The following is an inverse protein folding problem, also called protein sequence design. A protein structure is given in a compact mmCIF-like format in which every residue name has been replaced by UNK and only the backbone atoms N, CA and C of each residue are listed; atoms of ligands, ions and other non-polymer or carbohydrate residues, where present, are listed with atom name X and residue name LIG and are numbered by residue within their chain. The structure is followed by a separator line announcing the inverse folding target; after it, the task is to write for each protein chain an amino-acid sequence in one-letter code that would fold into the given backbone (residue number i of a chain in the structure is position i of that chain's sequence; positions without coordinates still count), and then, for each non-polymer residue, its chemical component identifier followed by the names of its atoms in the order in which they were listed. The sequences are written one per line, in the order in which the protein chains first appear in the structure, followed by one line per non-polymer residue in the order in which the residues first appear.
data_IF_891756017363
#
_entry.id   IF_891756017363
#
_cell.length_a   1.000
_cell.length_b   1.000
_cell.length_c   1.000
_cell.angle_alpha   90.00
_cell.angle_beta   90.00
_cell.angle_gamma   90.00
#
_symmetry.space_group_name_H-M   'P 1'
#
loop_
_entity.id
_entity.type
_entity.pdbx_description
1 polymer ?
#
# COMPACT_ATOMS: atom_id res chain seq x y z
N UNK A 1 -4.73 -2.57 -4.35
CA UNK A 1 -3.85 -2.47 -2.76
C UNK A 1 -3.92 -1.31 -2.32
N UNK A 2 -3.21 -0.18 -3.33
CA UNK A 2 -2.87 1.00 -1.90
C UNK A 2 -4.62 1.66 -2.56
N UNK A 3 -5.24 2.12 -3.39
CA UNK A 3 -6.19 2.89 -3.89
C UNK A 3 -7.46 2.08 -2.87
N UNK A 4 -7.48 0.65 -3.09
CA UNK A 4 -8.60 -0.30 -2.28
C UNK A 4 -8.39 0.09 -0.66
N UNK A 5 -7.19 0.26 0.10
CA UNK A 5 -7.06 0.44 0.83
C UNK A 5 -7.33 1.86 1.75
N UNK A 6 -7.27 2.66 0.75
CA UNK A 6 -7.41 4.52 0.84
C UNK A 6 -9.12 4.42 0.77
N UNK A 7 -9.79 4.01 -0.27
CA UNK A 7 -11.13 3.50 -0.59
C UNK A 7 -11.87 3.31 0.80
N UNK A 8 -11.32 2.44 1.45
CA UNK A 8 -11.74 1.39 2.77
C UNK A 8 -11.74 2.36 3.67
N UNK A 9 -10.46 2.71 4.51
CA UNK A 9 -10.66 3.87 4.76
C UNK A 9 -11.25 5.23 4.83
N UNK A 10 -11.60 5.62 4.32
CA UNK A 10 -12.28 6.64 3.72
C UNK A 10 -14.07 6.69 4.22
N UNK A 11 -14.02 5.22 3.92
CA UNK A 11 -15.64 5.14 3.87
C UNK A 11 -15.90 4.60 5.51
N UNK A 12 -14.60 4.31 5.89
CA UNK A 12 -15.05 3.73 7.45
C UNK A 12 -15.00 5.47 7.94
N UNK A 13 -14.22 6.47 7.91
CA UNK A 13 -13.86 7.85 8.44
C UNK A 13 -15.82 8.49 7.64
N UNK A 14 -15.86 8.18 6.67
CA UNK A 14 -17.52 8.75 6.26
C UNK A 14 -18.60 8.22 7.39
N UNK A 15 -18.29 7.02 7.32
CA UNK A 15 -19.44 6.05 8.18
C UNK A 15 -19.52 6.78 10.06
N UNK A 16 -18.44 7.22 10.18
CA UNK A 16 -17.86 7.58 11.98
C UNK A 16 -18.63 9.37 11.94
N UNK A 17 -18.14 10.04 11.03
CA UNK A 17 -18.93 11.47 10.54
C UNK A 17 -20.03 11.51 9.74
N UNK A 18 -21.24 11.57 9.40
CA UNK A 18 -22.05 11.28 8.33
C UNK A 18 -22.58 12.53 8.05
N UNK A 19 -22.21 13.56 9.29
CA UNK A 19 -22.87 14.41 9.09
C UNK A 19 -21.93 16.07 9.01
N UNK A 20 -20.78 15.48 8.38
CA UNK A 20 -19.42 16.39 7.95
C UNK A 20 -19.63 16.77 5.98
N UNK A 21 -19.16 17.67 5.72
CA UNK A 21 -19.47 17.91 4.54
C UNK A 21 -18.71 17.55 3.67
N UNK A 22 -18.45 17.00 2.40
CA UNK A 22 -17.25 16.51 1.52
C UNK A 22 -16.10 17.56 1.23
N UNK A 23 -16.45 18.82 1.60
CA UNK A 23 -15.15 19.77 1.68
C UNK A 23 -14.39 19.40 2.66
N UNK A 24 -14.87 19.14 4.16
CA UNK A 24 -14.39 18.40 5.03
C UNK A 24 -13.56 17.43 4.75
N UNK A 25 -14.01 16.17 4.17
CA UNK A 25 -13.54 15.11 3.73
C UNK A 25 -12.42 14.96 2.75
N UNK A 26 -12.51 15.91 1.96
CA UNK A 26 -10.97 16.24 0.84
C UNK A 26 -10.17 16.71 1.30
N UNK A 27 -10.47 17.69 2.37
CA UNK A 27 -9.90 18.50 3.12
C UNK A 27 -8.48 17.73 3.69
N UNK A 28 -9.09 16.36 4.66
CA UNK A 28 -8.58 15.37 4.88
C UNK A 28 -7.87 14.50 4.62
N UNK A 29 -8.43 13.97 3.34
CA UNK A 29 -7.65 13.17 2.44
C UNK A 29 -6.32 14.18 1.97
N UNK A 30 -6.85 15.29 1.14
CA UNK A 30 -5.24 16.44 0.55
C UNK A 30 -4.15 16.62 1.94
N UNK A 31 -4.37 16.61 3.30
CA UNK A 31 -3.59 16.51 4.57
C UNK A 31 -2.84 15.20 4.71
N UNK A 32 -3.34 14.10 3.64
CA UNK A 32 -2.93 12.74 4.41
C UNK A 32 -1.15 12.26 4.41
N UNK A 33 -0.49 13.34 3.03
CA UNK A 33 0.74 13.06 2.74
C UNK A 33 1.16 14.02 4.05
N UNK A 34 1.08 14.70 4.95
CA UNK A 34 1.18 15.76 5.69
C UNK A 34 1.45 15.44 7.11
N UNK A 35 0.94 13.90 7.32
CA UNK A 35 0.68 13.42 8.54
C UNK A 35 2.21 12.64 8.92
N UNK A 36 2.66 12.73 9.81
CA UNK A 36 4.19 12.39 10.40
C UNK A 36 3.82 11.48 11.98
N UNK A 37 4.38 10.24 12.14
CA UNK A 37 4.10 10.04 13.69
C UNK A 37 5.30 10.82 14.43
N UNK A 38 4.37 11.07 15.69
CA UNK A 38 5.47 11.15 16.44
C UNK A 38 5.68 10.12 17.79
N UNK A 39 6.40 10.40 18.97
CA UNK A 39 6.13 9.70 20.34
C UNK A 39 5.52 9.60 20.60
N UNK A 40 4.96 8.62 21.29
CA UNK A 40 4.39 8.15 22.38
C UNK A 40 2.45 8.18 21.54
N UNK A 41 2.46 8.30 20.64
CA UNK A 41 0.99 7.69 20.07
C UNK A 41 0.81 9.54 19.32
N UNK A 42 1.31 10.71 19.44
CA UNK A 42 1.53 11.70 18.74
C UNK A 42 1.74 12.10 17.60
N UNK A 43 0.87 12.71 17.06
CA UNK A 43 0.78 12.94 14.93
C UNK A 43 1.59 14.44 15.02
N UNK A 44 2.08 14.80 14.54
CA UNK A 44 2.91 15.86 13.75
C UNK A 44 2.39 16.19 12.01
N UNK A 45 1.06 17.25 11.88
CA UNK A 45 0.68 17.54 10.72
C UNK A 45 1.24 18.71 10.07
N UNK A 46 1.65 18.85 8.95
CA UNK A 46 2.53 20.08 8.70
C UNK A 46 0.92 20.89 8.02
N UNK A 47 0.67 22.06 8.50
CA UNK A 47 -0.47 23.21 8.06
C UNK A 47 0.32 23.66 6.38
N UNK A 48 -1.09 23.89 6.07
CA UNK A 48 -1.20 24.29 4.54
C UNK A 48 -1.92 25.82 4.37
N UNK A 49 -1.87 26.73 3.99
CA UNK A 49 -2.47 27.66 4.27
C UNK A 49 -3.61 28.07 3.16
N UNK A 50 -3.42 27.14 2.05
CA UNK A 50 -4.05 26.99 1.11
C UNK A 50 -5.45 25.99 1.28
N UNK A 51 -5.32 24.95 3.12
CA UNK A 51 -6.08 24.45 3.16
C UNK A 51 -7.35 24.79 4.51
N UNK A 52 -6.39 26.79 4.77
CA UNK A 52 -7.08 27.18 5.85
C UNK A 52 -6.65 27.19 6.95
N UNK A 53 -5.31 26.72 6.73
CA UNK A 53 -4.12 26.40 8.67
C UNK A 53 -3.30 27.96 8.48
N UNK A 54 -3.57 28.35 9.81
CA UNK A 54 -2.97 29.21 10.13
C UNK A 54 -1.28 28.99 10.56
N UNK A 55 -1.02 27.84 11.70
CA UNK A 55 0.29 27.66 11.78
C UNK A 55 0.48 26.71 10.67
N UNK A 56 2.00 26.51 10.76
CA UNK A 56 2.99 25.73 10.17
C UNK A 56 2.67 24.30 10.48
N UNK A 57 2.73 24.14 11.50
CA UNK A 57 2.53 22.48 12.34
C UNK A 57 1.33 22.80 12.99
N UNK A 58 0.61 21.31 13.21
CA UNK A 58 -0.39 20.85 14.51
C UNK A 58 0.15 20.04 14.97
N UNK A 59 -0.15 19.38 16.21
CA UNK A 59 0.08 18.40 17.19
C UNK A 59 -1.13 17.82 16.84
N UNK A 60 -1.34 16.38 16.87
CA UNK A 60 -2.70 15.71 16.81
C UNK A 60 -2.33 14.62 18.06
N UNK A 61 -2.86 14.45 19.44
CA UNK A 61 -2.89 13.34 19.85
C UNK A 61 -4.44 12.59 20.49
N UNK A 62 -4.54 11.44 20.94
CA UNK A 62 -5.53 10.30 21.74
C UNK A 62 -5.55 10.90 23.16
N UNK A 63 -5.99 11.78 23.62
CA UNK A 63 -6.50 11.46 25.09
C UNK A 63 -7.37 10.49 25.84
N UNK A 64 -6.41 9.74 26.57
CA UNK A 64 -6.87 8.38 27.03
C UNK A 64 -7.87 8.95 28.14
N UNK A 65 -7.94 9.92 28.88
CA UNK A 65 -8.17 10.69 30.11
C UNK A 65 -10.08 11.09 29.20
N UNK A 66 -9.97 11.79 28.64
CA UNK A 66 -10.74 12.74 27.84
C UNK A 66 -11.84 11.38 26.73
N UNK A 67 -11.18 10.42 26.29
CA UNK A 67 -11.59 9.50 25.44
C UNK A 67 -11.42 10.15 24.12
N UNK A 68 -10.76 11.37 23.92
CA UNK A 68 -10.98 11.45 22.61
C UNK A 68 -10.07 12.58 21.97
N UNK A 69 -9.69 12.63 20.79
CA UNK A 69 -8.75 13.16 20.12
C UNK A 69 -8.62 14.74 20.37
N UNK A 70 -7.26 15.44 20.45
CA UNK A 70 -6.93 16.81 20.88
C UNK A 70 -6.22 16.99 19.50
N UNK A 71 -5.99 18.33 18.94
CA UNK A 71 -5.53 19.23 18.00
C UNK A 71 -5.04 20.19 18.46
N UNK A 72 -3.73 20.67 18.48
CA UNK A 72 -3.13 21.83 18.93
C UNK A 72 -4.37 23.27 18.19
N UNK A 73 -4.66 23.03 17.06
CA UNK A 73 -5.56 23.81 16.56
C UNK A 73 -6.63 24.21 17.36
N UNK A 74 -6.93 23.47 18.48
CA UNK A 74 -8.54 24.26 19.15
C UNK A 74 -7.86 24.98 20.55
N UNK A 75 -6.71 25.22 20.19
CA UNK A 75 -6.16 26.50 21.25
C UNK A 75 -5.93 27.77 20.34
N UNK A 76 -6.82 28.05 19.37
CA UNK A 76 -6.14 29.55 18.60
C UNK A 76 -7.85 30.20 18.54
N UNK A 77 -7.74 31.24 18.06
CA UNK A 77 -8.64 32.52 18.43
C UNK A 77 -10.35 31.55 17.63
N UNK A 78 -10.40 31.12 16.90
CA UNK A 78 -11.39 29.95 16.48
C UNK A 78 -11.52 28.75 16.87
N UNK A 79 -10.84 28.17 18.14
CA UNK A 79 -10.86 27.03 18.78
C UNK A 79 -11.91 26.64 19.19
N UNK A 80 -12.82 27.18 19.89
CA UNK A 80 -13.89 26.49 20.60
C UNK A 80 -15.20 25.72 19.63
N UNK A 81 -15.29 26.39 18.41
CA UNK A 81 -16.20 26.35 17.24
C UNK A 81 -15.80 24.73 16.96
N UNK A 82 -14.57 24.68 17.03
CA UNK A 82 -13.96 23.51 16.19
C UNK A 82 -13.47 22.52 16.87
N UNK A 83 -13.99 22.68 18.53
CA UNK A 83 -13.23 21.60 19.39
C UNK A 83 -14.57 20.91 19.73
N UNK A 84 -16.09 21.54 19.63
CA UNK A 84 -17.33 20.77 19.65
C UNK A 84 -17.59 19.63 17.76
N UNK A 85 -16.13 19.58 17.51
CA UNK A 85 -16.68 19.15 16.15
C UNK A 85 -15.06 18.73 15.34
N UNK A 86 -14.61 16.91 15.25
CA UNK A 86 -13.43 16.79 14.53
C UNK A 86 -13.26 17.42 13.70
N UNK A 87 -11.87 18.09 13.93
CA UNK A 87 -10.97 18.93 12.92
C UNK A 87 -10.39 18.65 11.72
N UNK A 88 -10.30 18.89 10.45
CA UNK A 88 -9.82 17.92 9.12
C UNK A 88 -7.93 17.87 9.66
N UNK A 89 -7.38 18.10 10.79
CA UNK A 89 -6.24 17.39 11.20
C UNK A 89 -6.39 16.46 11.85
N UNK A 90 -7.39 15.97 12.87
CA UNK A 90 -7.76 14.92 13.76
C UNK A 90 -8.26 14.18 12.75
N UNK A 91 -9.12 14.44 11.67
CA UNK A 91 -9.74 13.52 10.48
C UNK A 91 -8.32 12.91 9.46
N UNK A 92 -7.54 14.11 9.20
CA UNK A 92 -6.23 13.03 8.92
C UNK A 92 -5.62 12.49 9.31
N UNK A 93 -5.26 12.42 10.47
CA UNK A 93 -4.52 11.82 11.37
C UNK A 93 -5.39 10.21 11.49
N UNK A 94 -6.23 10.14 11.51
CA UNK A 94 -7.72 8.98 11.73
C UNK A 94 -7.69 8.45 10.70
N UNK A 95 -7.77 8.94 9.84
CA UNK A 95 -7.57 8.61 7.80
C UNK A 95 -6.24 7.70 7.93
N UNK A 96 -4.84 8.34 8.28
CA UNK A 96 -3.93 8.01 8.52
C UNK A 96 -3.61 6.81 9.54
N UNK A 97 -3.89 6.60 10.15
CA UNK A 97 -3.68 5.50 11.07
C UNK A 97 -4.75 4.35 10.13
N UNK A 98 -5.83 4.08 10.24
CA UNK A 98 -6.65 2.88 9.18
C UNK A 98 -6.07 2.66 7.58
N UNK A 99 -5.55 3.75 7.39
CA UNK A 99 -5.01 3.38 5.80
C UNK A 99 -3.93 2.47 5.89
N UNK A 100 -2.61 3.31 7.07
CA UNK A 100 -1.20 2.21 7.64
C UNK A 100 -1.92 1.11 8.05
N UNK A 101 -2.94 0.91 8.77
CA UNK A 101 -3.21 -0.48 9.21
C UNK A 101 -3.52 -1.58 8.21
N UNK A 102 -4.83 -1.00 7.18
CA UNK A 102 -5.02 -1.48 6.14
C UNK A 102 -4.16 -2.29 4.89
N UNK A 103 -2.95 -1.30 5.31
CA UNK A 103 -1.78 -1.26 4.29
C UNK A 103 -1.07 -2.83 4.64
N UNK A 104 -0.60 -2.30 6.24
CA UNK A 104 -0.16 -3.36 6.48
C UNK A 104 -0.97 -4.74 6.96
N UNK A 105 -2.18 -4.60 6.94
CA UNK A 105 -3.22 -6.12 6.69
C UNK A 105 -2.92 -6.75 5.28
N UNK A 106 -2.97 -5.22 4.45
CA UNK A 106 -2.68 -6.09 2.85
C UNK A 106 -1.38 -6.96 2.37
N UNK A 107 -0.21 -6.08 2.97
CA UNK A 107 1.25 -6.80 2.96
C UNK A 107 1.44 -7.72 3.82
N UNK A 108 1.00 -8.38 4.75
CA UNK A 108 0.83 -9.64 5.29
C UNK A 108 0.00 -10.42 4.68
N UNK A 109 -0.58 -10.41 3.93
CA UNK A 109 -1.50 -11.30 3.23
C UNK A 109 -0.47 -12.66 2.37
N UNK A 110 -1.00 -13.55 2.94
CA UNK A 110 0.65 -14.71 2.55
C UNK A 110 0.36 -14.86 0.75
N UNK A 111 1.05 -15.53 0.01
CA UNK A 111 1.22 -15.61 -1.25
C UNK A 111 2.06 -16.64 -1.26
N UNK A 112 2.23 -17.49 -2.15
CA UNK A 112 3.40 -18.26 -3.21
C UNK A 112 4.26 -18.08 -3.87
N UNK A 113 5.65 -17.68 -3.91
CA UNK A 113 6.90 -17.45 -5.04
C UNK A 113 7.51 -18.73 -5.45
N UNK A 114 7.95 -18.89 -6.48
CA UNK A 114 8.42 -19.77 -7.01
C UNK A 114 9.47 -19.21 -8.05
N UNK A 115 10.41 -19.59 -7.99
CA UNK A 115 11.21 -19.39 -8.92
C UNK A 115 12.04 -21.15 -10.18
N UNK A 116 12.07 -20.43 -11.07
CA UNK A 116 12.63 -21.89 -12.06
C UNK A 116 12.98 -21.13 -13.42
N UNK A 117 13.22 -22.66 -14.20
CA UNK A 117 14.20 -22.33 -15.48
C UNK A 117 12.60 -23.02 -16.25
N UNK A 118 12.58 -22.41 -17.78
CA UNK A 118 12.17 -22.66 -18.82
C UNK A 118 12.54 -22.64 -20.17
N UNK A 119 12.05 -23.53 -21.00
CA UNK A 119 12.40 -23.83 -22.57
C UNK A 119 11.02 -22.80 -23.20
N UNK A 120 10.81 -21.68 -23.87
CA UNK A 120 9.49 -21.47 -24.86
C UNK A 120 9.82 -20.47 -25.84
N UNK A 121 9.71 -20.94 -26.85
CA UNK A 121 9.15 -20.08 -28.29
C UNK A 121 8.32 -19.23 -28.37
N UNK A 122 7.79 -19.18 -27.30
CA UNK A 122 6.36 -17.98 -27.89
C UNK A 122 5.88 -17.55 -26.58
N UNK A 123 4.68 -17.25 -26.50
CA UNK A 123 4.01 -16.81 -25.35
C UNK A 123 4.25 -17.25 -23.77
N UNK A 124 5.00 -16.79 -22.90
CA UNK A 124 4.87 -17.46 -21.73
C UNK A 124 3.74 -17.09 -20.79
N UNK A 125 3.35 -17.60 -20.12
CA UNK A 125 1.63 -17.36 -18.96
C UNK A 125 1.72 -17.96 -17.41
N UNK A 126 1.36 -17.55 -16.62
CA UNK A 126 1.10 -18.58 -15.44
C UNK A 126 -0.02 -18.24 -14.58
N UNK A 127 -0.43 -19.40 -13.93
CA UNK A 127 -1.52 -18.70 -13.06
C UNK A 127 -1.09 -18.12 -11.87
N UNK A 128 -0.31 -16.79 -11.63
CA UNK A 128 0.05 -15.89 -10.96
C UNK A 128 0.87 -14.55 -11.93
N UNK A 129 1.12 -13.50 -11.30
CA UNK A 129 2.11 -12.71 -11.70
C UNK A 129 3.45 -13.61 -11.95
N UNK A 130 3.50 -13.36 -13.14
CA UNK A 130 5.05 -13.88 -13.74
C UNK A 130 5.95 -13.05 -14.33
N UNK A 131 6.55 -12.89 -13.74
CA UNK A 131 8.58 -12.15 -14.25
C UNK A 131 9.32 -12.65 -14.99
N UNK A 132 9.86 -12.47 -15.96
CA UNK A 132 10.82 -13.56 -16.88
C UNK A 132 11.84 -12.18 -17.00
N UNK A 133 13.26 -13.05 -17.01
CA UNK A 133 14.20 -13.15 -17.76
C UNK A 133 15.35 -13.86 -18.68
N UNK A 134 16.04 -13.31 -19.61
CA UNK A 134 16.79 -14.68 -20.29
C UNK A 134 17.72 -15.21 -19.68
N UNK A 135 17.88 -16.66 -19.48
CA UNK A 135 18.66 -17.40 -18.51
C UNK A 135 20.40 -17.36 -19.33
N UNK A 136 20.46 -16.72 -20.29
CA UNK A 136 21.48 -16.88 -21.08
C UNK A 136 22.17 -15.41 -20.58
N UNK A 137 23.87 -14.79 -20.86
CA UNK A 137 24.29 -13.89 -20.34
C UNK A 137 24.40 -12.97 -20.89
N UNK A 138 24.34 -13.70 -22.49
CA UNK A 138 24.24 -12.90 -24.23
C UNK A 138 23.11 -13.77 -24.77
N UNK A 139 22.19 -12.84 -25.50
CA UNK A 139 21.42 -13.21 -26.86
C UNK A 139 21.69 -13.42 -27.50
N UNK A 140 22.05 -14.44 -28.06
CA UNK A 140 22.76 -15.17 -29.61
C UNK A 140 22.26 -15.88 -30.01
N UNK A 141 22.48 -16.59 -31.41
CA UNK A 141 21.88 -16.96 -32.56
C UNK A 141 21.30 -18.44 -31.91
N UNK A 142 21.97 -18.89 -30.77
CA UNK A 142 21.69 -20.12 -30.07
C UNK A 142 20.68 -20.31 -28.80
N UNK A 143 20.50 -19.06 -28.43
CA UNK A 143 19.09 -18.45 -27.77
C UNK A 143 17.67 -18.44 -28.76
N UNK A 144 17.84 -18.18 -29.98
CA UNK A 144 16.74 -18.12 -30.82
C UNK A 144 16.63 -19.51 -31.22
N UNK A 145 17.36 -20.72 -31.06
CA UNK A 145 17.27 -21.58 -31.06
C UNK A 145 16.51 -22.58 -30.16
N UNK A 146 17.08 -22.46 -29.10
CA UNK A 146 16.32 -22.88 -27.65
C UNK A 146 16.34 -21.76 -26.74
N UNK A 147 15.46 -20.80 -27.00
CA UNK A 147 14.80 -19.92 -25.95
C UNK A 147 14.85 -20.48 -24.21
N UNK A 148 15.71 -20.39 -23.34
CA UNK A 148 15.54 -20.32 -22.06
C UNK A 148 15.51 -19.24 -21.06
N UNK A 149 14.41 -18.95 -20.46
CA UNK A 149 14.18 -18.28 -19.49
C UNK A 149 14.25 -18.51 -18.13
N UNK A 150 15.33 -17.74 -16.87
CA UNK A 150 14.37 -17.75 -15.73
C UNK A 150 13.36 -16.65 -15.53
N UNK A 151 12.61 -17.85 -14.04
CA UNK A 151 11.35 -17.18 -14.22
C UNK A 151 10.95 -17.08 -12.79
N UNK A 152 10.28 -15.95 -12.15
CA UNK A 152 9.66 -15.84 -10.61
C UNK A 152 8.30 -15.70 -11.16
N UNK A 153 7.84 -16.25 -9.75
CA UNK A 153 6.01 -16.94 -10.01
C UNK A 153 5.71 -16.36 -9.19
N UNK A 154 4.65 -15.10 -8.51
CA UNK A 154 4.17 -14.42 -7.50
C UNK A 154 2.28 -15.41 -7.73
N UNK A 155 2.04 -15.91 -6.46
CA UNK A 155 0.47 -16.43 -6.88
C UNK A 155 -0.19 -16.77 -5.65
N UNK A 156 -1.46 -16.31 -5.91
CA UNK A 156 -2.33 -17.19 -4.57
C UNK A 156 -2.91 -18.10 -4.38
N UNK A 157 -2.06 -19.29 -5.14
CA UNK A 157 -2.70 -20.38 -4.96
C UNK A 157 -0.84 -21.18 -4.93
N UNK A 158 -1.28 -22.06 -4.40
CA UNK A 158 0.59 -22.82 -3.85
C UNK A 158 0.83 -23.75 -5.17
N UNK A 159 0.11 -24.24 -5.82
CA UNK A 159 0.25 -24.99 -7.14
C UNK A 159 0.79 -24.02 -8.63
N UNK A 160 1.65 -23.80 -8.76
CA UNK A 160 2.21 -22.73 -9.71
C UNK A 160 2.35 -23.66 -11.11
N UNK A 161 1.70 -23.17 -12.38
CA UNK A 161 1.59 -23.51 -13.41
C UNK A 161 2.21 -22.47 -14.35
N UNK A 162 3.23 -22.76 -15.09
CA UNK A 162 3.67 -21.93 -16.67
C UNK A 162 3.46 -22.57 -17.61
N UNK A 163 3.01 -21.80 -18.61
CA UNK A 163 2.19 -22.11 -19.87
C UNK A 163 3.52 -21.24 -20.71
N UNK A 164 3.31 -21.82 -21.92
CA UNK A 164 3.65 -21.47 -23.25
C UNK A 164 3.01 -21.78 -24.40
N UNK A 165 2.38 -20.58 -25.27
CA UNK A 165 1.13 -20.80 -25.85
C UNK A 165 0.33 -21.68 -25.43
N UNK A 166 -0.07 -21.42 -24.05
CA UNK A 166 -0.84 -22.24 -23.77
C UNK A 166 -0.92 -23.60 -23.27
N UNK A 167 0.36 -24.06 -23.36
CA UNK A 167 0.70 -25.64 -22.81
C UNK A 167 1.14 -25.73 -21.56
N UNK A 168 0.95 -26.17 -20.78
CA UNK A 168 1.46 -26.26 -19.51
C UNK A 168 2.98 -27.29 -19.61
N UNK A 169 3.68 -26.34 -19.38
CA UNK A 169 5.27 -26.73 -19.50
C UNK A 169 6.19 -27.05 -17.95
N UNK A 170 5.74 -26.64 -16.97
CA UNK A 170 6.40 -26.34 -15.66
C UNK A 170 5.42 -26.32 -14.64
N UNK A 171 5.14 -27.17 -13.61
CA UNK A 171 4.45 -27.44 -12.55
C UNK A 171 5.23 -27.18 -11.59
N UNK A 172 5.06 -26.09 -10.34
CA UNK A 172 6.10 -26.41 -9.15
C UNK A 172 5.17 -25.81 -8.01
N UNK A 173 5.31 -26.38 -6.77
CA UNK A 173 5.04 -26.02 -5.36
C UNK A 173 5.38 -24.80 -4.77
N UNK A 174 4.74 -23.08 -4.77
CA UNK A 174 5.53 -22.23 -4.13
C UNK A 174 5.48 -22.17 -3.19
N UNK A 175 6.64 -21.70 -2.76
CA UNK A 175 7.11 -21.20 -0.96
C UNK A 175 5.91 -20.17 -0.19
N UNK A 176 5.13 -20.58 0.22
CA UNK A 176 4.51 -19.36 1.35
C UNK A 176 5.32 -17.88 2.18
N UNK A 177 5.14 -17.30 1.59
CA UNK A 177 5.77 -15.94 1.85
C UNK A 177 4.95 -14.38 2.09
N UNK A 178 5.21 -13.86 2.64
CA UNK A 178 4.17 -12.41 2.94
C UNK A 178 4.69 -11.79 1.78
N UNK A 179 3.09 -10.97 1.32
CA UNK A 179 2.98 -10.45 -0.06
C UNK A 179 4.05 -9.39 0.05
N UNK A 180 4.62 -8.90 1.32
CA UNK A 180 5.95 -7.81 1.60
C UNK A 180 7.34 -8.50 0.98
N UNK A 181 7.55 -9.89 1.54
CA UNK A 181 8.43 -10.49 1.28
C UNK A 181 8.94 -10.60 -0.68
N UNK A 182 7.68 -11.16 -0.87
CA UNK A 182 7.49 -11.94 -2.36
C UNK A 182 7.57 -10.10 -3.44
N UNK A 183 6.99 -9.09 -3.11
CA UNK A 183 7.87 -7.86 -3.43
C UNK A 183 9.06 -7.27 -3.79
N UNK A 184 9.44 -7.77 -2.32
CA UNK A 184 11.39 -7.83 -2.02
C UNK A 184 11.79 -8.65 -3.06
N UNK A 185 11.31 -9.69 -3.12
CA UNK A 185 11.97 -11.28 -4.28
C UNK A 185 11.98 -10.56 -5.67
N UNK A 186 10.74 -9.84 -5.84
CA UNK A 186 10.86 -8.94 -7.17
C UNK A 186 11.43 -8.21 -7.48
N UNK A 187 11.78 -7.36 -6.67
CA UNK A 187 12.42 -5.90 -7.05
C UNK A 187 13.96 -6.27 -7.11
N UNK A 188 14.28 -7.54 -6.08
CA UNK A 188 15.83 -8.42 -6.24
C UNK A 188 15.76 -8.94 -7.37
N UNK A 189 15.01 -9.31 -8.34
CA UNK A 189 14.96 -10.00 -9.29
C UNK A 189 15.41 -9.31 -10.79
N UNK A 190 14.82 -7.95 -10.14
CA UNK A 190 14.94 -6.77 -11.78
C UNK A 190 16.29 -6.18 -11.09
N UNK A 191 16.87 -6.24 -10.17
CA UNK A 191 18.24 -5.54 -9.72
C UNK A 191 19.78 -6.14 -9.98
N UNK A 192 18.68 -7.51 -10.90
CA UNK A 192 19.87 -8.62 -10.91
C UNK A 192 20.34 -8.90 -12.18
#
# INVERSE_FOLDING_TARGET
MRREALDAALEELRSLFPGKSKSWLRKAVLRLGDVKEGRDGSYRVEGRRELGDWKPVYLVWYSEEDGRWHCSCYFSHFGFARQRDVCTHVAAVMLYRRYKKALEKAERRRVYVAEGEVECRGRLEANGELYVKPAAEKIDLTFYASPKYKILVVSNTRRIVVKCNGLEILEMEGEEVQLATAKFLVERWHGR
#
